data_IF_069359869032
#
_entry.id   IF_069359869032
#
_cell.length_a   1.000
_cell.length_b   1.000
_cell.length_c   1.000
_cell.angle_alpha   90.00
_cell.angle_beta   90.00
_cell.angle_gamma   90.00
#
_symmetry.space_group_name_H-M   'P 1'
#
loop_
_entity.id
_entity.type
_entity.pdbx_description
1 polymer ?
#
# COMPACT_ATOMS: atom_id res chain seq x y z
N UNK A 1 -0.49 -30.23 0.83
CA UNK A 1 -0.65 -28.89 1.70
C UNK A 1 -1.53 -28.02 1.33
N UNK A 2 -2.54 -27.30 1.98
CA UNK A 2 -3.24 -26.30 1.38
C UNK A 2 -2.83 -24.83 1.30
N UNK A 3 -2.76 -24.61 0.03
CA UNK A 3 -2.42 -23.08 0.12
C UNK A 3 -2.60 -22.00 0.93
N UNK A 4 -2.14 -21.50 1.65
CA UNK A 4 -2.81 -20.34 2.74
C UNK A 4 -3.53 -19.19 1.78
N UNK A 5 -2.75 -18.88 0.58
CA UNK A 5 -3.64 -17.86 -0.07
C UNK A 5 -4.93 -18.06 -0.57
N UNK A 6 -5.46 -19.62 -0.98
CA UNK A 6 -6.63 -20.23 -1.30
C UNK A 6 -7.35 -20.00 -0.04
N UNK A 7 -6.83 -20.36 1.08
CA UNK A 7 -7.77 -20.32 2.30
C UNK A 7 -8.40 -18.93 2.81
N UNK A 8 -7.11 -17.98 2.63
CA UNK A 8 -7.53 -16.51 3.38
C UNK A 8 -8.64 -15.84 1.90
N UNK A 9 -7.95 -16.03 0.46
CA UNK A 9 -9.22 -15.69 -0.35
C UNK A 9 -10.21 -16.20 -0.37
N UNK A 10 -10.90 -17.91 0.04
CA UNK A 10 -11.99 -18.23 0.65
C UNK A 10 -12.74 -17.57 1.51
N UNK A 11 -11.65 -16.97 2.53
CA UNK A 11 -12.70 -16.64 3.90
C UNK A 11 -13.08 -15.24 3.24
N UNK A 12 -12.49 -14.33 2.22
CA UNK A 12 -13.24 -13.08 2.26
C UNK A 12 -14.14 -13.38 1.13
N UNK A 13 -14.19 -14.05 0.33
CA UNK A 13 -14.87 -14.20 -0.64
C UNK A 13 -16.42 -14.51 -0.36
N UNK A 14 -16.68 -15.47 0.81
CA UNK A 14 -17.61 -16.42 1.70
C UNK A 14 -18.35 -15.09 2.50
N UNK A 15 -17.78 -13.77 2.75
CA UNK A 15 -18.13 -12.52 3.37
C UNK A 15 -19.14 -11.87 2.21
N UNK A 16 -18.87 -11.83 0.76
CA UNK A 16 -18.93 -10.75 -0.02
C UNK A 16 -20.25 -11.43 -0.17
N UNK A 17 -21.35 -10.33 0.18
CA UNK A 17 -22.42 -10.75 -0.31
C UNK A 17 -23.12 -9.66 -1.25
N UNK A 18 -24.15 -10.48 -1.80
CA UNK A 18 -24.74 -9.47 -3.07
C UNK A 18 -25.01 -7.74 -2.28
N UNK A 19 -24.84 -6.90 -3.26
CA UNK A 19 -25.03 -5.41 -2.83
C UNK A 19 -27.05 -5.51 -3.19
N UNK A 20 -27.77 -5.31 -2.40
CA UNK A 20 -29.27 -5.24 -2.79
C UNK A 20 -29.27 -4.20 -3.15
N UNK A 21 -30.44 -4.05 -4.00
CA UNK A 21 -31.11 -3.02 -4.79
C UNK A 21 -31.96 -1.52 -4.22
N UNK A 22 -31.93 -1.91 -2.87
CA UNK A 22 -32.30 -0.97 -1.80
C UNK A 22 -32.32 -0.73 -0.51
N UNK A 23 -32.31 -0.41 0.33
CA UNK A 23 -31.62 0.17 1.67
C UNK A 23 -32.58 0.40 2.62
N UNK A 24 -32.35 0.20 3.89
CA UNK A 24 -33.58 0.48 5.09
C UNK A 24 -32.64 1.94 5.40
N UNK A 25 -31.57 1.85 5.74
CA UNK A 25 -30.44 2.97 5.92
C UNK A 25 -29.53 3.69 5.62
N UNK A 26 -29.05 4.43 5.87
CA UNK A 26 -27.78 5.21 5.51
C UNK A 26 -26.19 3.78 5.98
N UNK A 27 -26.34 3.56 7.19
CA UNK A 27 -25.42 2.64 7.88
C UNK A 27 -25.70 1.14 7.24
N UNK A 28 -26.79 0.74 6.73
CA UNK A 28 -26.98 -0.04 6.40
C UNK A 28 -26.64 -0.44 4.71
N UNK A 29 -26.55 0.57 3.73
CA UNK A 29 -25.80 1.05 2.41
C UNK A 29 -24.54 1.34 2.68
N UNK A 30 -23.94 1.90 3.99
CA UNK A 30 -22.54 1.84 3.94
C UNK A 30 -21.42 0.79 4.31
N UNK A 31 -22.31 -0.15 5.14
CA UNK A 31 -21.98 -1.22 5.40
C UNK A 31 -21.69 -2.46 4.37
N UNK A 32 -22.84 -2.07 3.99
CA UNK A 32 -22.61 -2.98 2.34
C UNK A 32 -21.65 -3.18 1.62
N UNK A 33 -20.80 -1.98 1.67
CA UNK A 33 -19.57 -1.86 0.31
C UNK A 33 -18.85 -2.42 1.50
N UNK A 34 -18.39 -2.60 2.63
CA UNK A 34 -17.42 -3.22 2.95
C UNK A 34 -16.52 -4.41 2.42
N UNK A 35 -17.14 -5.20 2.62
CA UNK A 35 -16.67 -6.81 1.94
C UNK A 35 -16.68 -6.36 0.69
N UNK A 36 -17.32 -5.59 -0.10
CA UNK A 36 -16.68 -5.52 -1.41
C UNK A 36 -15.15 -4.92 -2.06
N UNK A 37 -15.04 -3.42 -1.42
CA UNK A 37 -13.98 -2.87 -0.94
C UNK A 37 -12.63 -3.55 -0.89
N UNK A 38 -13.02 -4.45 0.54
CA UNK A 38 -11.80 -5.58 0.65
C UNK A 38 -11.80 -6.80 -0.15
N UNK A 39 -12.29 -7.03 -0.79
CA UNK A 39 -12.41 -8.16 -1.88
C UNK A 39 -11.54 -7.35 -3.35
N UNK A 40 -11.88 -6.03 -3.68
CA UNK A 40 -11.82 -5.36 -4.58
C UNK A 40 -10.17 -5.03 -4.27
N UNK A 41 -9.84 -4.20 -3.31
CA UNK A 41 -8.15 -4.61 -2.84
C UNK A 41 -7.20 -5.41 -2.79
N UNK A 42 -8.00 -6.58 -2.79
CA UNK A 42 -7.24 -7.83 -2.46
C UNK A 42 -7.00 -8.28 -3.94
N UNK A 43 -7.79 -8.25 -4.91
CA UNK A 43 -7.69 -8.96 -6.33
C UNK A 43 -6.65 -7.84 -6.64
N UNK A 44 -6.94 -6.47 -6.75
CA UNK A 44 -5.98 -5.44 -7.04
C UNK A 44 -4.05 -5.72 -6.92
N UNK A 45 -4.19 -5.37 -5.24
CA UNK A 45 -2.44 -5.90 -4.95
C UNK A 45 -2.18 -7.20 -5.56
N UNK A 46 -3.06 -8.86 -5.53
CA UNK A 46 -2.70 -9.86 -5.57
C UNK A 46 -2.66 -10.14 -7.48
N UNK A 47 -3.04 -9.33 -8.05
CA UNK A 47 -2.79 -9.35 -9.34
C UNK A 47 -1.52 -7.99 -9.98
N UNK A 48 -1.30 -7.05 -8.70
CA UNK A 48 -0.21 -6.53 -9.05
C UNK A 48 0.82 -7.38 -8.97
N UNK A 49 1.36 -8.40 -7.61
CA UNK A 49 1.90 -9.39 -8.05
C UNK A 49 2.37 -10.32 -9.09
N UNK A 50 1.29 -10.66 -9.68
CA UNK A 50 1.52 -11.83 -11.47
C UNK A 50 2.56 -10.45 -11.91
N UNK A 51 2.33 -9.16 -11.93
CA UNK A 51 2.91 -8.05 -12.79
C UNK A 51 4.41 -7.82 -12.11
N UNK A 52 4.61 -8.22 -11.01
CA UNK A 52 6.33 -8.26 -10.03
C UNK A 52 7.19 -7.70 -11.05
N UNK A 53 7.55 -8.69 -12.18
CA UNK A 53 8.50 -8.66 -13.02
C UNK A 53 8.71 -7.53 -14.08
N UNK A 54 7.99 -7.28 -14.40
CA UNK A 54 8.01 -5.75 -14.82
C UNK A 54 7.30 -4.49 -14.11
N UNK A 55 7.48 -4.76 -13.31
CA UNK A 55 6.96 -3.42 -11.77
C UNK A 55 8.06 -2.62 -11.79
N UNK A 56 7.96 -1.22 -12.00
CA UNK A 56 8.55 -0.14 -11.33
C UNK A 56 9.26 -0.83 -9.80
N UNK A 57 11.00 -0.43 -9.89
CA UNK A 57 11.42 -0.52 -8.50
C UNK A 57 12.37 0.56 -8.48
N UNK A 58 13.22 0.70 -7.19
CA UNK A 58 14.17 1.38 -7.16
C UNK A 58 15.08 0.73 -6.10
N UNK A 59 16.03 1.45 -5.93
CA UNK A 59 17.32 0.79 -5.06
C UNK A 59 17.33 1.30 -3.93
N UNK A 60 17.36 1.05 -2.71
CA UNK A 60 17.33 1.31 -1.10
C UNK A 60 18.67 1.28 -0.62
N UNK A 61 19.48 2.45 -0.54
CA UNK A 61 20.73 2.49 -0.03
C UNK A 61 21.07 2.61 1.02
N UNK A 62 20.25 3.09 1.63
CA UNK A 62 20.01 3.20 3.78
C UNK A 62 18.79 2.98 4.54
N UNK A 63 19.02 2.48 5.15
CA UNK A 63 18.19 2.11 6.30
C UNK A 63 17.95 2.34 7.45
N UNK A 64 17.06 2.83 8.49
CA UNK A 64 17.03 3.01 9.70
C UNK A 64 15.74 2.51 10.32
N UNK A 65 15.49 1.81 11.16
CA UNK A 65 14.85 1.44 11.61
C UNK A 65 14.22 2.26 12.80
N UNK A 66 12.69 2.85 12.50
CA UNK A 66 12.58 4.14 13.76
C UNK A 66 11.47 3.76 14.62
N UNK A 67 10.70 1.53 14.71
CA UNK A 67 9.73 1.98 16.11
C UNK A 67 9.77 0.08 15.83
N UNK A 68 10.33 -0.27 17.06
CA UNK A 68 10.82 -1.64 17.17
C UNK A 68 9.56 -2.43 17.11
N UNK A 69 8.53 -1.59 17.60
CA UNK A 69 7.25 -2.65 17.72
C UNK A 69 6.57 -2.36 16.67
N UNK A 70 6.35 -1.65 15.80
CA UNK A 70 5.25 -1.52 14.55
C UNK A 70 5.81 -1.79 13.35
N UNK A 71 7.30 -1.83 13.30
CA UNK A 71 8.36 -2.59 12.11
C UNK A 71 8.14 -0.97 11.15
N UNK A 72 8.17 -0.26 11.76
CA UNK A 72 8.65 0.78 11.11
C UNK A 72 9.87 1.46 10.50
N UNK A 73 10.06 1.65 9.37
CA UNK A 73 11.83 1.97 8.87
C UNK A 73 11.88 3.11 8.00
N UNK A 74 12.63 4.16 8.20
CA UNK A 74 13.02 5.22 7.06
C UNK A 74 14.26 4.15 6.01
N UNK A 75 13.85 5.14 5.06
CA UNK A 75 14.86 4.33 3.82
C UNK A 75 15.22 5.31 3.48
N UNK A 76 16.76 5.78 2.84
CA UNK A 76 17.43 6.67 1.61
C UNK A 76 17.06 5.47 0.04
N UNK A 77 16.52 5.98 -0.76
CA UNK A 77 16.44 5.19 -2.14
C UNK A 77 17.40 6.16 -3.01
N UNK A 78 17.55 5.32 -4.12
CA UNK A 78 18.75 5.83 -5.17
C UNK A 78 17.80 6.89 -5.96
N UNK A 79 18.51 7.62 -6.58
CA UNK A 79 17.71 8.74 -7.93
C UNK A 79 17.51 7.99 -8.58
N UNK A 80 15.94 7.97 -8.91
CA UNK A 80 15.24 7.19 -10.03
C UNK A 80 15.73 7.55 -11.56
N UNK A 81 16.22 6.37 -12.46
CA UNK A 81 16.98 6.43 -13.73
C UNK A 81 15.14 7.58 -14.46
N UNK A 82 16.67 8.04 -15.72
CA UNK A 82 15.82 9.24 -16.17
C UNK A 82 15.68 8.36 -17.52
N UNK A 83 15.68 7.21 -18.17
CA UNK A 83 15.10 6.31 -18.78
C UNK A 83 14.39 5.83 -19.05
N UNK A 84 13.86 6.11 -20.27
CA UNK A 84 12.10 5.45 -20.30
C UNK A 84 12.21 4.34 -20.76
N UNK A 85 13.22 3.32 -20.51
CA UNK A 85 13.15 1.81 -21.43
C UNK A 85 13.94 1.04 -19.73
N UNK A 86 14.26 2.24 -18.55
CA UNK A 86 14.82 1.32 -17.47
C UNK A 86 12.93 1.47 -16.60
N UNK A 87 13.34 0.26 -15.71
CA UNK A 87 12.39 -0.23 -14.39
C UNK A 87 12.84 0.39 -13.53
N UNK A 88 13.96 0.95 -13.12
CA UNK A 88 14.55 1.86 -11.90
C UNK A 88 14.20 3.23 -12.09
N UNK A 89 12.78 3.58 -11.72
CA UNK A 89 11.88 4.65 -12.33
C UNK A 89 11.27 5.11 -11.38
N UNK A 90 10.89 4.00 -10.31
CA UNK A 90 10.04 4.34 -8.85
C UNK A 90 10.80 5.19 -8.12
N UNK A 91 9.82 6.02 -7.28
CA UNK A 91 9.66 7.20 -6.61
C UNK A 91 8.73 6.89 -5.49
N UNK A 92 9.10 6.69 -4.34
CA UNK A 92 8.25 6.53 -3.55
C UNK A 92 7.16 7.23 -2.84
N UNK A 93 6.10 6.94 -2.86
CA UNK A 93 4.88 8.20 -2.68
C UNK A 93 4.02 7.59 -1.40
N UNK A 94 3.45 8.50 -0.68
CA UNK A 94 2.25 8.31 0.24
C UNK A 94 1.46 7.28 -0.29
N UNK A 95 1.13 6.33 0.24
CA UNK A 95 -0.02 5.41 0.16
C UNK A 95 0.34 4.38 -0.45
N UNK A 96 1.64 4.77 -1.25
CA UNK A 96 2.24 3.27 -1.46
C UNK A 96 2.45 1.86 -1.27
N UNK A 97 1.77 0.83 -2.33
CA UNK A 97 2.04 -0.87 -1.42
C UNK A 97 2.94 -0.82 -2.10
N UNK A 98 4.27 -1.50 -1.73
CA UNK A 98 5.59 -1.99 -1.78
C UNK A 98 5.61 -3.29 -1.42
N UNK A 99 6.57 -4.25 -2.57
CA UNK A 99 7.53 -5.44 -1.63
C UNK A 99 8.99 -4.79 -1.65
N UNK A 100 9.20 -5.30 -0.66
CA UNK A 100 10.95 -4.96 -0.40
C UNK A 100 11.59 -6.91 -1.50
N UNK A 101 12.07 -6.60 -1.92
CA UNK A 101 12.90 -7.67 -2.73
C UNK A 101 14.64 -7.55 -2.46
N UNK A 102 15.16 -8.79 -1.86
CA UNK A 102 16.28 -8.89 -1.50
C UNK A 102 17.27 -8.90 -3.11
N UNK A 103 16.34 -9.01 -4.24
CA UNK A 103 16.97 -8.91 -5.49
C UNK A 103 16.38 -7.90 -7.06
N UNK A 104 17.06 -7.73 -7.75
CA UNK A 104 16.52 -6.90 -9.01
C UNK A 104 15.20 -7.66 -9.58
N UNK A 105 13.73 -7.09 -9.33
CA UNK A 105 12.74 -7.91 -10.18
C UNK A 105 12.99 -8.09 -11.56
N UNK A 106 13.25 -9.32 -11.56
CA UNK A 106 13.75 -10.07 -13.19
C UNK A 106 12.27 -11.26 -13.48
N UNK A 107 12.16 -11.56 -12.71
CA UNK A 107 11.05 -13.07 -12.84
C UNK A 107 10.15 -12.86 -11.88
N UNK A 108 8.62 -13.31 -12.13
CA UNK A 108 8.22 -14.04 -11.56
C UNK A 108 8.37 -14.52 -9.85
N UNK A 109 9.55 -15.44 -10.38
CA UNK A 109 9.45 -17.33 -9.77
C UNK A 109 11.00 -16.47 -8.68
N UNK A 110 11.53 -15.04 -8.95
CA UNK A 110 12.01 -14.30 -7.63
C UNK A 110 11.30 -13.79 -6.38
N UNK A 111 10.19 -13.83 -7.15
CA UNK A 111 9.05 -13.73 -5.38
C UNK A 111 9.04 -15.60 -5.05
N UNK A 112 8.93 -16.05 -6.12
CA UNK A 112 8.32 -17.45 -5.45
C UNK A 112 10.09 -18.21 -4.87
N UNK A 113 10.69 -18.22 -4.97
CA UNK A 113 12.12 -18.37 -4.73
C UNK A 113 12.45 -17.93 -3.56
N UNK A 114 12.26 -16.96 -3.04
CA UNK A 114 11.94 -16.54 -1.65
C UNK A 114 11.12 -17.72 -0.46
N UNK A 115 11.47 -18.82 -0.11
CA UNK A 115 10.95 -19.54 0.81
C UNK A 115 10.07 -18.80 2.20
N UNK A 116 10.31 -17.75 2.47
CA UNK A 116 9.53 -16.46 3.75
C UNK A 116 8.59 -15.50 2.39
N UNK A 117 7.13 -15.56 2.65
CA UNK A 117 6.38 -14.45 2.25
C UNK A 117 6.85 -13.48 2.41
N UNK A 118 6.45 -12.52 1.03
CA UNK A 118 6.77 -11.43 0.72
C UNK A 118 6.10 -10.52 1.61
N UNK A 119 7.28 -9.29 2.60
CA UNK A 119 6.82 -8.61 2.68
C UNK A 119 6.36 -7.15 2.83
N UNK A 120 5.30 -6.75 2.71
CA UNK A 120 4.54 -5.82 2.39
C UNK A 120 4.81 -4.50 2.95
N UNK A 121 5.14 -3.60 2.29
CA UNK A 121 5.15 -1.71 2.93
C UNK A 121 4.38 -1.34 2.79
N UNK A 122 3.79 -0.64 3.70
CA UNK A 122 3.13 0.82 2.96
C UNK A 122 3.66 2.09 3.05
N UNK A 123 3.87 2.50 2.34
CA UNK A 123 4.90 4.26 2.93
C UNK A 123 3.76 4.81 3.58
N UNK A 124 4.20 5.71 4.20
CA UNK A 124 3.49 6.34 5.56
C UNK A 124 3.68 8.06 5.33
N UNK A 125 5.10 8.37 4.54
CA UNK A 125 5.52 9.71 4.00
C UNK A 125 6.76 9.30 3.14
N UNK A 126 6.25 10.04 2.18
CA UNK A 126 7.78 10.42 1.15
C UNK A 126 7.85 12.18 1.35
N UNK A 127 9.59 11.79 1.10
CA UNK A 127 10.18 13.40 0.72
C UNK A 127 9.59 13.36 -0.88
N UNK A 128 8.65 15.28 -0.40
CA UNK A 128 8.95 15.92 -1.73
C UNK A 128 9.56 17.55 -1.58
N UNK A 129 10.25 17.16 -2.94
CA UNK A 129 11.43 18.45 -3.55
C UNK A 129 11.02 19.97 -2.79
N UNK A 130 9.48 20.18 -2.83
CA UNK A 130 8.57 21.16 -2.18
C UNK A 130 8.35 21.50 -0.98
N UNK A 131 8.50 20.76 -0.18
CA UNK A 131 8.01 20.00 1.01
C UNK A 131 9.35 20.23 2.28
N UNK A 132 10.46 21.16 2.21
CA UNK A 132 11.63 21.02 2.51
C UNK A 132 12.09 20.79 4.23
N UNK A 133 11.19 19.93 5.06
CA UNK A 133 11.18 19.30 6.13
C UNK A 133 11.51 17.90 5.88
N UNK A 134 11.51 17.59 4.82
CA UNK A 134 11.72 15.76 4.73
C UNK A 134 12.32 15.36 3.18
N UNK A 135 13.55 14.99 3.72
CA UNK A 135 14.58 15.12 2.06
C UNK A 135 13.51 14.38 0.88
N UNK A 136 14.04 14.75 -0.03
CA UNK A 136 12.99 14.38 -1.29
C UNK A 136 13.63 12.62 -1.65
N UNK A 137 14.57 11.82 -1.33
CA UNK A 137 14.78 10.39 -1.92
C UNK A 137 14.54 9.85 -0.34
N UNK A 138 14.08 10.08 0.45
CA UNK A 138 13.64 9.32 2.27
C UNK A 138 12.44 9.04 1.61
N UNK A 139 12.36 8.33 2.63
CA UNK A 139 10.23 7.53 2.68
C UNK A 139 10.29 6.99 4.21
N UNK A 140 9.19 6.86 4.76
CA UNK A 140 8.97 6.22 6.07
C UNK A 140 8.20 5.26 5.57
N UNK A 141 8.32 4.01 5.76
CA UNK A 141 7.69 2.84 5.51
C UNK A 141 6.85 2.30 6.40
N UNK A 142 5.95 1.35 6.89
CA UNK A 142 5.63 0.96 7.65
C UNK A 142 5.15 -1.03 7.20
N UNK A 143 6.34 -2.05 7.91
CA UNK A 143 5.74 -3.17 7.28
C UNK A 143 4.63 -4.71 7.94
N UNK A 144 5.03 -5.41 6.64
CA UNK A 144 3.63 -5.99 7.42
C UNK A 144 4.18 -7.22 8.57
N UNK A 145 5.52 -7.09 8.83
CA UNK A 145 6.37 -7.90 9.74
C UNK A 145 7.69 -7.55 9.60
N UNK A 146 8.34 -7.89 10.30
CA UNK A 146 9.54 -7.88 10.00
C UNK A 146 10.57 -7.93 8.73
N UNK A 147 11.86 -6.94 8.15
CA UNK A 147 12.31 -7.29 7.21
C UNK A 147 13.53 -7.70 7.34
N UNK A 148 13.48 -8.49 6.02
CA UNK A 148 15.06 -9.64 6.09
C UNK A 148 16.48 -8.86 5.49
N UNK A 149 16.36 -7.53 5.77
CA UNK A 149 17.64 -6.76 5.51
C UNK A 149 18.30 -7.00 6.21
N UNK A 150 19.68 -7.00 6.35
CA UNK A 150 21.05 -6.69 7.04
C UNK A 150 21.80 -5.34 6.78
N UNK A 151 21.67 -4.55 7.74
CA UNK A 151 22.84 -3.21 7.78
C UNK A 151 23.67 -3.34 8.33
N UNK A 152 24.17 -2.44 7.67
CA UNK A 152 26.08 -2.15 8.60
C UNK A 152 25.59 -1.13 9.53
N UNK A 153 26.04 -1.88 10.83
CA UNK A 153 25.30 -0.82 12.01
C UNK A 153 26.31 0.97 12.37
N UNK A 154 27.50 0.62 12.03
CA UNK A 154 27.95 2.12 11.18
C UNK A 154 27.54 3.07 10.30
N UNK A 155 26.83 2.75 9.70
CA UNK A 155 26.54 3.42 8.20
C UNK A 155 25.26 3.32 7.22
N UNK A 156 24.57 2.22 8.53
CA UNK A 156 23.43 1.85 7.97
C UNK A 156 22.71 1.45 6.84
N UNK A 157 24.19 1.30 5.62
CA UNK A 157 23.97 0.63 4.79
C UNK A 157 23.74 -0.53 4.53
N UNK A 158 22.82 -1.15 3.75
CA UNK A 158 22.56 -2.62 3.44
C UNK A 158 23.76 -3.32 3.40
N UNK A 159 23.67 -4.49 3.21
CA UNK A 159 24.60 -5.86 3.25
C UNK A 159 25.16 -6.28 2.28
N UNK A 160 23.70 -6.51 1.92
CA UNK A 160 23.18 -6.89 -0.01
C UNK A 160 22.29 -5.42 -0.61
N UNK A 161 22.38 -5.89 -1.81
CA UNK A 161 21.33 -5.40 -2.81
C UNK A 161 19.83 -5.89 -2.00
N UNK A 162 19.24 -4.15 -2.02
CA UNK A 162 17.53 -4.37 -1.35
C UNK A 162 16.68 -3.29 -2.34
N UNK A 163 15.66 -3.57 -2.63
CA UNK A 163 14.67 -3.05 -3.53
C UNK A 163 13.32 -2.50 -3.41
N UNK A 164 13.05 -1.55 -3.15
CA UNK A 164 11.35 -1.37 -3.07
C UNK A 164 10.83 -1.51 -4.61
N UNK A 165 9.71 -2.37 -4.47
CA UNK A 165 9.13 -2.76 -6.15
C UNK A 165 7.86 -1.98 -5.70
N UNK A 166 7.17 -1.23 -6.86
CA UNK A 166 5.84 -0.65 -6.67
C UNK A 166 4.63 -1.68 -6.34
N UNK A 167 3.69 -1.79 -5.95
CA UNK A 167 2.27 -2.46 -6.43
C UNK A 167 1.15 -2.02 -6.58
N UNK A 168 0.63 -1.10 -5.80
CA UNK A 168 -0.74 0.07 -6.30
C UNK A 168 -0.13 0.88 -5.37
N UNK A 169 -0.70 2.14 -5.47
CA UNK A 169 -1.14 3.46 -4.35
C UNK A 169 -2.62 2.74 -3.88
N UNK A 170 -2.54 3.43 -2.33
CA UNK A 170 -3.59 2.53 -1.68
C UNK A 170 -4.90 4.48 -1.18
N UNK A 171 -4.29 5.55 -1.92
CA UNK A 171 -5.05 6.59 -1.88
C UNK A 171 -5.85 6.38 -2.55
N UNK A 172 -6.78 5.85 -3.51
CA UNK A 172 -8.06 5.98 -4.31
C UNK A 172 -8.95 4.52 -2.96
N UNK A 173 -8.66 3.57 -2.72
CA UNK A 173 -9.07 3.12 -1.74
C UNK A 173 -9.29 3.41 0.04
N UNK A 174 -8.26 4.26 0.09
CA UNK A 174 -7.95 4.89 2.08
C UNK A 174 -9.28 5.77 1.51
N UNK A 175 -9.31 6.36 0.61
CA UNK A 175 -10.36 7.57 0.16
C UNK A 175 -12.57 7.05 0.88
N UNK A 176 -12.29 5.78 -0.39
CA UNK A 176 -13.55 5.69 0.00
C UNK A 176 -13.96 4.63 1.48
N UNK A 177 -12.41 3.77 1.80
CA UNK A 177 -12.58 3.26 3.03
C UNK A 177 -12.72 4.53 4.55
N UNK A 178 -13.02 5.83 3.96
CA UNK A 178 -13.23 6.67 4.84
C UNK A 178 -14.40 7.48 4.45
N UNK A 179 -15.17 7.27 3.59
CA UNK A 179 -16.33 7.49 3.01
C UNK A 179 -17.28 6.36 3.54
N UNK A 180 -17.06 5.14 3.37
CA UNK A 180 -17.44 4.03 4.27
C UNK A 180 -17.60 3.97 5.86
N UNK A 181 -17.18 4.76 6.41
CA UNK A 181 -17.08 5.00 7.89
C UNK A 181 -17.42 5.96 8.11
N UNK A 182 -17.66 7.32 7.23
CA UNK A 182 -17.56 8.55 7.50
C UNK A 182 -16.17 9.61 8.04
N UNK A 183 -15.71 8.56 8.27
CA UNK A 183 -14.02 8.43 8.97
C UNK A 183 -13.66 10.70 8.27
N UNK A 184 -14.27 10.59 7.83
CA UNK A 184 -14.54 12.20 7.24
C UNK A 184 -15.72 12.70 6.64
N UNK A 185 -16.08 13.16 7.93
CA UNK A 185 -17.77 14.37 7.31
C UNK A 185 -16.72 15.85 6.55
N UNK A 186 -16.90 16.13 5.52
CA UNK A 186 -17.37 17.86 5.78
C UNK A 186 -19.05 17.55 5.67
N UNK A 187 -19.42 18.35 6.83
CA UNK A 187 -20.38 17.03 7.22
C UNK A 187 -21.20 18.64 6.90
N UNK A 188 -21.22 19.68 5.97
CA UNK A 188 -21.99 20.21 5.52
C UNK A 188 -22.86 19.98 4.35
N UNK A 189 -22.84 19.10 3.74
CA UNK A 189 -23.49 18.61 2.46
C UNK A 189 -24.02 17.71 2.75
N UNK A 190 -24.72 17.01 4.26
CA UNK A 190 -25.42 16.39 4.82
C UNK A 190 -26.84 16.94 5.25
N UNK A 191 -26.26 18.79 5.26
CA UNK A 191 -27.19 19.93 6.27
C UNK A 191 -27.88 20.52 5.22
N UNK A 192 -27.58 20.43 3.56
CA UNK A 192 -28.07 21.38 2.72
C UNK A 192 -29.66 21.14 2.41
N UNK A 193 -30.14 19.52 2.21
CA UNK A 193 -31.40 19.39 2.07
C UNK A 193 -32.48 19.46 3.06
N UNK A 194 -32.17 19.77 4.27
CA UNK A 194 -33.09 19.85 5.54
C UNK A 194 -33.54 21.25 5.53
N UNK A 195 -32.69 22.15 4.76
CA UNK A 195 -33.20 23.41 4.72
C UNK A 195 -34.84 23.83 4.52
N UNK A 196 -35.27 24.21 6.19
CA UNK A 196 -36.82 24.08 6.13
C UNK A 196 -37.95 24.28 4.59
N UNK A 197 -39.16 23.19 4.71
CA UNK A 197 -39.96 24.08 3.88
C UNK A 197 -40.27 25.50 4.14
N UNK A 198 -40.14 26.39 3.42
CA UNK A 198 -40.44 27.94 3.46
C UNK A 198 -42.15 27.53 2.98
N UNK A 199 -43.20 27.20 3.84
CA UNK A 199 -44.47 27.51 3.49
C UNK A 199 -44.81 29.05 2.89
N UNK A 200 -44.96 29.24 2.01
CA UNK A 200 -45.29 30.54 1.28
C UNK A 200 -45.86 31.57 2.23
#
# INVERSE_FOLDING_TARGET
MQDPHKTAKFRIISKVKSIPDTFMSLPTYLDSFTFPLIEEVHADVFSSLDGYAQANFIEIIWVEKFDDEKSIFCFEVSEPSKYQKSRETYNPKEGDIIILSLQKPQHVSDLRQTKASYVFGSVLKSGDKEDGDFPANFCIVRFSSNIPVEVDPETGTPLAPSFAVFLINMMTYNRIWKCLHMEASDIANLVWPYKLKILF
#
